data_IF_538097842883
#
_entry.id   IF_538097842883
#
_cell.length_a   1.000
_cell.length_b   1.000
_cell.length_c   1.000
_cell.angle_alpha   90.00
_cell.angle_beta   90.00
_cell.angle_gamma   90.00
#
_symmetry.space_group_name_H-M   'P 1'
#
loop_
_entity.id
_entity.type
_entity.pdbx_description
1 polymer ?
#
# COMPACT_ATOMS: atom_id res chain seq x y z
N UNK A 1 -11.01 1.69 -26.25
CA UNK A 1 -10.33 2.12 -24.58
C UNK A 1 -11.79 0.94 -23.79
N UNK A 2 -11.23 -0.22 -23.59
CA UNK A 2 -12.09 -1.53 -22.65
C UNK A 2 -12.39 -1.28 -21.46
N UNK A 3 -13.98 -1.23 -20.87
CA UNK A 3 -14.82 -1.15 -19.63
C UNK A 3 -13.68 -1.74 -18.57
N UNK A 4 -12.68 -2.93 -18.87
CA UNK A 4 -11.95 -3.33 -17.90
C UNK A 4 -10.76 -3.15 -17.46
N UNK A 5 -9.91 -1.80 -18.36
CA UNK A 5 -9.24 -0.90 -18.61
C UNK A 5 -9.40 0.34 -17.43
N UNK A 6 -10.92 0.53 -17.14
CA UNK A 6 -11.24 1.51 -16.26
C UNK A 6 -11.10 1.12 -14.78
N UNK A 7 -11.73 -0.09 -14.42
CA UNK A 7 -12.19 -0.76 -13.25
C UNK A 7 -10.09 -0.72 -13.08
N UNK A 8 -9.77 -0.95 -13.68
CA UNK A 8 -7.96 -1.32 -12.95
C UNK A 8 -7.26 0.17 -12.36
N UNK A 9 -7.86 1.65 -12.77
CA UNK A 9 -7.29 2.61 -12.24
C UNK A 9 -7.92 2.55 -10.90
N UNK A 10 -9.18 2.35 -10.38
CA UNK A 10 -9.49 2.70 -9.17
C UNK A 10 -9.07 1.98 -8.08
N UNK A 11 -8.68 1.20 -8.47
CA UNK A 11 -8.10 0.03 -7.13
C UNK A 11 -6.70 -0.06 -6.53
N UNK A 12 -5.97 1.57 -7.18
CA UNK A 12 -4.91 1.69 -6.96
C UNK A 12 -4.53 2.73 -5.40
N UNK A 13 -5.63 3.53 -5.49
CA UNK A 13 -5.64 4.98 -4.42
C UNK A 13 -6.88 4.86 -3.53
N UNK A 14 -7.47 3.83 -2.82
CA UNK A 14 -8.52 4.24 -2.42
C UNK A 14 -8.36 3.12 -1.03
N UNK A 15 -7.52 3.41 -0.37
CA UNK A 15 -7.39 3.02 0.91
C UNK A 15 -6.86 3.93 2.40
N UNK A 16 -6.92 5.50 1.40
CA UNK A 16 -6.97 6.26 2.92
C UNK A 16 -8.28 7.30 2.64
N UNK A 17 -8.94 7.03 1.94
CA UNK A 17 -9.97 7.98 1.66
C UNK A 17 -11.38 7.94 2.96
N UNK A 18 -11.01 8.76 3.63
CA UNK A 18 -12.30 9.00 4.80
C UNK A 18 -13.90 8.40 4.45
N UNK A 19 -14.45 7.25 4.76
CA UNK A 19 -16.04 7.15 4.57
C UNK A 19 -16.86 8.54 3.71
N UNK A 20 -17.59 8.24 3.02
CA UNK A 20 -18.01 8.88 1.97
C UNK A 20 -19.13 9.20 2.84
N UNK A 21 -19.56 10.37 3.00
CA UNK A 21 -20.90 11.16 3.61
C UNK A 21 -22.29 10.28 2.75
N UNK A 22 -22.86 9.92 3.47
CA UNK A 22 -24.16 8.64 3.19
C UNK A 22 -24.62 9.44 2.22
N UNK A 23 -24.07 8.39 1.09
CA UNK A 23 -24.54 8.71 -0.85
C UNK A 23 -25.80 7.76 -0.36
N UNK A 24 -27.07 7.63 -1.11
CA UNK A 24 -28.07 6.98 -0.50
C UNK A 24 -27.77 5.42 -1.41
N UNK A 25 -28.49 4.43 -0.56
CA UNK A 25 -28.16 3.11 -0.73
C UNK A 25 -29.10 3.06 -2.30
N UNK A 26 -28.49 2.70 -3.40
CA UNK A 26 -29.49 2.43 -4.47
C UNK A 26 -29.53 1.08 -3.87
N UNK A 27 -30.56 0.40 -3.53
CA UNK A 27 -31.45 -0.75 -3.41
C UNK A 27 -30.79 -1.92 -4.60
N UNK A 28 -29.80 -2.03 -4.55
CA UNK A 28 -29.17 -3.17 -5.77
C UNK A 28 -29.75 -4.64 -4.91
N UNK A 29 -31.14 -5.39 -5.24
CA UNK A 29 -31.00 -6.07 -4.87
C UNK A 29 -30.45 -7.53 -4.57
N UNK A 30 -29.77 -8.18 -3.73
CA UNK A 30 -28.96 -9.11 -3.51
C UNK A 30 -29.53 -10.00 -4.03
N UNK A 31 -29.46 -10.17 -5.17
CA UNK A 31 -29.89 -11.84 -5.89
C UNK A 31 -27.96 -12.67 -5.44
N UNK A 32 -28.35 -12.63 -4.32
CA UNK A 32 -27.07 -13.84 -3.52
C UNK A 32 -27.60 -15.11 -4.26
N UNK A 33 -26.76 -15.62 -5.23
CA UNK A 33 -27.30 -17.09 -5.41
C UNK A 33 -26.43 -17.84 -4.29
N UNK A 34 -27.24 -18.90 -3.61
CA UNK A 34 -26.97 -20.15 -2.72
C UNK A 34 -25.50 -20.41 -3.36
N UNK A 35 -25.01 -20.06 -4.50
CA UNK A 35 -24.33 -20.49 -4.92
C UNK A 35 -22.84 -19.80 -5.03
N UNK A 36 -23.17 -18.76 -4.42
CA UNK A 36 -21.97 -17.32 -4.74
C UNK A 36 -21.09 -17.89 -3.30
N UNK A 37 -20.85 -19.02 -2.12
CA UNK A 37 -20.67 -18.69 -1.13
C UNK A 37 -19.03 -18.95 -1.27
N UNK A 38 -17.90 -18.66 -0.37
CA UNK A 38 -16.75 -18.47 -0.67
C UNK A 38 -16.32 -20.14 -0.91
N UNK A 39 -16.82 -21.00 -0.42
CA UNK A 39 -16.26 -22.20 -0.55
C UNK A 39 -16.50 -22.41 -2.28
N UNK A 40 -17.68 -22.31 -2.72
CA UNK A 40 -18.15 -22.48 -3.98
C UNK A 40 -17.52 -21.95 -4.99
N UNK A 41 -17.36 -20.58 -4.91
CA UNK A 41 -16.10 -19.84 -5.92
C UNK A 41 -15.51 -19.88 -5.39
N UNK A 42 -14.70 -20.51 -4.73
CA UNK A 42 -12.85 -21.22 -4.69
C UNK A 42 -12.72 -22.71 -5.80
N UNK A 43 -14.15 -23.33 -5.22
CA UNK A 43 -14.00 -24.90 -5.84
C UNK A 43 -14.41 -24.81 -7.51
N UNK A 44 -14.89 -23.18 -7.87
CA UNK A 44 -15.42 -23.27 -9.39
C UNK A 44 -14.12 -22.32 -10.26
N UNK A 45 -13.63 -21.85 -9.00
CA UNK A 45 -12.56 -21.11 -9.69
C UNK A 45 -10.83 -22.28 -10.08
N UNK A 46 -11.23 -23.26 -9.14
CA UNK A 46 -9.92 -24.23 -9.41
C UNK A 46 -10.72 -25.36 -10.06
N UNK A 47 -11.78 -25.17 -11.08
CA UNK A 47 -12.68 -26.03 -11.77
C UNK A 47 -11.75 -26.02 -12.95
N UNK A 48 -10.69 -26.87 -13.73
CA UNK A 48 -9.75 -26.63 -14.91
C UNK A 48 -10.65 -26.84 -16.83
N UNK A 49 -11.93 -26.82 -16.40
CA UNK A 49 -13.13 -27.25 -16.91
C UNK A 49 -12.74 -25.80 -17.74
N UNK A 50 -13.08 -26.23 -19.33
CA UNK A 50 -13.00 -25.21 -20.15
C UNK A 50 -14.14 -24.40 -20.19
N UNK A 51 -14.15 -22.94 -19.66
CA UNK A 51 -15.60 -22.18 -19.97
C UNK A 51 -15.27 -21.25 -21.42
N UNK A 52 -16.29 -20.83 -21.78
CA UNK A 52 -16.39 -19.95 -22.81
C UNK A 52 -15.93 -18.68 -22.30
N UNK A 53 -15.79 -17.73 -23.36
CA UNK A 53 -15.08 -16.27 -22.56
C UNK A 53 -16.26 -15.22 -21.87
N UNK A 54 -17.55 -15.70 -22.16
CA UNK A 54 -18.46 -14.37 -21.47
C UNK A 54 -18.69 -15.57 -20.09
N UNK A 55 -19.21 -16.82 -19.97
CA UNK A 55 -18.76 -17.83 -18.19
C UNK A 55 -17.55 -16.80 -17.61
N UNK A 56 -16.37 -17.43 -18.57
CA UNK A 56 -14.96 -17.10 -17.76
C UNK A 56 -15.05 -15.62 -16.75
N UNK A 57 -15.38 -14.65 -17.83
CA UNK A 57 -15.58 -13.52 -17.11
C UNK A 57 -16.66 -13.21 -16.55
N UNK A 58 -17.50 -13.94 -16.12
CA UNK A 58 -18.79 -13.02 -15.12
C UNK A 58 -17.99 -14.13 -13.84
N UNK A 59 -17.74 -15.74 -13.59
CA UNK A 59 -17.22 -15.95 -13.08
C UNK A 59 -15.89 -15.03 -12.36
N UNK A 60 -15.00 -14.96 -13.00
CA UNK A 60 -14.20 -13.74 -13.01
C UNK A 60 -15.09 -12.37 -11.96
N UNK A 61 -15.75 -11.94 -12.85
CA UNK A 61 -16.41 -10.88 -11.94
C UNK A 61 -17.12 -11.00 -10.30
N UNK A 62 -18.21 -12.44 -10.69
CA UNK A 62 -18.42 -12.38 -9.36
C UNK A 62 -17.32 -12.66 -8.50
N UNK A 63 -16.54 -13.51 -8.24
CA UNK A 63 -15.04 -14.04 -7.45
C UNK A 63 -14.49 -12.93 -6.97
N UNK A 64 -14.18 -11.78 -7.65
CA UNK A 64 -13.28 -10.56 -7.69
C UNK A 64 -14.45 -10.11 -7.00
N UNK A 65 -15.83 -9.78 -6.83
CA UNK A 65 -16.62 -9.11 -6.19
C UNK A 65 -16.53 -9.15 -4.60
N UNK A 66 -17.04 -10.72 -4.45
CA UNK A 66 -16.77 -11.68 -3.44
C UNK A 66 -15.77 -11.02 -2.64
N UNK A 67 -14.05 -10.97 -2.92
CA UNK A 67 -12.73 -11.38 -2.94
C UNK A 67 -13.17 -9.49 -1.85
N UNK A 68 -13.49 -8.38 -2.73
CA UNK A 68 -13.50 -6.96 -2.42
C UNK A 68 -14.59 -7.51 -0.80
N UNK A 69 -15.55 -7.50 -0.86
CA UNK A 69 -16.41 -8.05 0.15
C UNK A 69 -15.35 -8.61 1.40
N UNK A 70 -14.96 -9.80 1.20
CA UNK A 70 -14.11 -10.08 2.28
C UNK A 70 -12.67 -9.37 2.91
N UNK A 71 -12.45 -8.49 2.16
CA UNK A 71 -11.16 -7.75 1.99
C UNK A 71 -11.67 -6.21 3.37
N UNK A 72 -13.03 -5.82 2.80
CA UNK A 72 -13.55 -4.88 3.79
C UNK A 72 -14.26 -5.07 4.32
N UNK A 73 -14.39 -6.27 4.41
CA UNK A 73 -14.95 -7.10 6.08
C UNK A 73 -13.38 -7.71 7.12
N UNK A 74 -12.71 -7.24 6.44
CA UNK A 74 -11.64 -7.77 6.98
C UNK A 74 -11.47 -9.07 7.39
N UNK A 75 -12.48 -9.97 6.48
CA UNK A 75 -11.80 -11.88 6.74
C UNK A 75 -10.43 -11.94 5.83
N UNK A 76 -9.50 -11.49 6.22
CA UNK A 76 -8.36 -11.64 4.85
C UNK A 76 -8.10 -13.66 5.00
N UNK A 77 -7.85 -14.27 5.87
CA UNK A 77 -7.75 -15.57 5.31
C UNK A 77 -8.88 -16.24 4.38
N UNK A 78 -10.25 -15.68 4.40
CA UNK A 78 -11.06 -16.10 3.31
C UNK A 78 -10.44 -15.09 2.30
N UNK A 79 -10.55 -13.91 1.97
CA UNK A 79 -10.05 -13.04 0.67
C UNK A 79 -8.56 -13.50 0.17
N UNK A 80 -7.54 -14.40 1.00
CA UNK A 80 -6.28 -14.60 0.91
C UNK A 80 -6.72 -16.43 -0.38
N UNK A 81 -7.41 -17.27 0.22
CA UNK A 81 -8.15 -18.52 -0.64
C UNK A 81 -8.19 -17.69 -1.96
N UNK A 82 -9.04 -17.11 -1.85
CA UNK A 82 -10.14 -16.53 -2.90
C UNK A 82 -9.27 -15.63 -4.27
N UNK A 83 -8.34 -15.11 -3.71
CA UNK A 83 -6.66 -13.97 -4.43
C UNK A 83 -6.31 -15.11 -5.05
N UNK A 84 -5.66 -16.44 -4.17
CA UNK A 84 -5.06 -17.06 -4.83
C UNK A 84 -5.65 -17.81 -5.86
N UNK A 85 -6.70 -18.59 -5.78
CA UNK A 85 -7.74 -18.59 -6.86
C UNK A 85 -8.37 -18.09 -7.88
N UNK A 86 -8.28 -16.55 -8.06
CA UNK A 86 -8.57 -16.07 -9.04
C UNK A 86 -7.34 -15.52 -9.48
N UNK A 87 -5.85 -15.67 -9.03
CA UNK A 87 -4.51 -15.61 -9.89
C UNK A 87 -4.12 -16.86 -10.04
N UNK A 88 -4.85 -17.81 -9.88
CA UNK A 88 -4.39 -19.19 -10.79
C UNK A 88 -5.20 -19.27 -12.04
N UNK A 89 -6.69 -19.17 -11.97
CA UNK A 89 -7.74 -18.76 -12.71
C UNK A 89 -7.35 -17.49 -14.03
N UNK A 90 -6.78 -16.78 -13.98
CA UNK A 90 -6.92 -15.39 -14.32
C UNK A 90 -5.51 -14.84 -15.05
N UNK A 91 -4.72 -15.67 -14.02
CA UNK A 91 -3.33 -16.02 -14.62
C UNK A 91 -2.65 -14.23 -14.79
N UNK A 92 -3.16 -13.20 -14.42
CA UNK A 92 -2.94 -11.90 -15.41
C UNK A 92 -2.26 -10.77 -14.24
N UNK A 93 -1.61 -9.78 -14.41
CA UNK A 93 -0.98 -8.91 -13.71
C UNK A 93 -1.96 -8.31 -12.24
N UNK A 94 -3.32 -8.29 -12.51
CA UNK A 94 -3.80 -7.56 -11.93
C UNK A 94 -4.50 -8.09 -10.80
N UNK A 95 -4.48 -10.03 -11.08
CA UNK A 95 -4.31 -10.54 -9.91
C UNK A 95 -3.64 -11.22 -8.98
N UNK A 96 -2.48 -10.80 -9.90
CA UNK A 96 -0.56 -10.95 -8.78
C UNK A 96 -0.97 -10.09 -7.76
N UNK A 97 -1.26 -8.88 -8.54
CA UNK A 97 -1.21 -7.71 -7.53
C UNK A 97 -2.22 -7.45 -6.46
N UNK A 98 -3.46 -8.08 -6.57
CA UNK A 98 -4.14 -7.99 -5.41
C UNK A 98 -3.90 -9.47 -4.51
N UNK A 99 -3.28 -10.63 -4.76
CA UNK A 99 -2.86 -11.07 -4.38
C UNK A 99 -1.52 -10.86 -3.19
N UNK A 100 -0.60 -10.14 -3.97
CA UNK A 100 0.72 -9.74 -3.43
C UNK A 100 0.36 -8.80 -2.28
N UNK A 101 -0.65 -7.65 -2.62
CA UNK A 101 -1.10 -6.77 -1.56
C UNK A 101 -1.84 -7.28 -0.35
N UNK A 102 -2.52 -8.48 -0.28
CA UNK A 102 -3.47 -9.43 0.71
C UNK A 102 -1.92 -10.12 1.78
N UNK A 103 -0.91 -10.34 0.46
CA UNK A 103 -0.30 -11.46 1.65
C UNK A 103 0.64 -10.23 2.14
N UNK A 104 1.31 -9.42 1.49
CA UNK A 104 1.81 -8.23 2.39
C UNK A 104 1.13 -8.17 3.70
N UNK A 105 -0.10 -7.54 3.13
CA UNK A 105 -1.38 -7.13 4.68
C UNK A 105 -1.17 -8.19 6.04
N UNK A 106 -0.84 -9.64 5.48
CA UNK A 106 -0.53 -10.81 6.11
C UNK A 106 0.84 -11.06 6.65
N UNK A 107 1.89 -10.02 6.35
CA UNK A 107 2.98 -10.42 7.16
C UNK A 107 3.79 -11.49 5.84
N UNK A 108 3.04 -11.88 4.88
CA UNK A 108 3.59 -12.88 4.04
C UNK A 108 4.57 -12.04 2.99
N UNK A 109 5.27 -11.54 3.62
CA UNK A 109 6.63 -11.13 2.47
C UNK A 109 7.39 -12.18 1.25
N UNK A 110 7.44 -12.54 1.99
CA UNK A 110 8.08 -13.90 0.79
C UNK A 110 7.45 -14.12 -0.40
N UNK A 111 5.96 -14.64 0.04
CA UNK A 111 5.28 -14.83 -0.58
C UNK A 111 4.43 -14.05 -1.61
N UNK A 112 4.62 -12.62 -1.26
CA UNK A 112 4.20 -11.48 -2.07
C UNK A 112 5.30 -11.35 -2.93
N UNK A 113 6.86 -11.42 -2.37
CA UNK A 113 7.55 -11.47 -3.75
C UNK A 113 7.58 -12.75 -4.67
N UNK A 114 7.56 -14.11 -4.35
CA UNK A 114 7.50 -14.64 -5.30
C UNK A 114 6.26 -14.67 -6.34
N UNK A 115 4.68 -14.23 -5.75
CA UNK A 115 3.82 -13.82 -6.44
C UNK A 115 4.57 -13.07 -7.52
N UNK A 116 4.85 -11.79 -7.29
CA UNK A 116 5.06 -10.23 -7.95
C UNK A 116 6.48 -11.34 -9.15
N UNK A 117 7.61 -12.23 -8.36
CA UNK A 117 8.32 -12.44 -9.41
C UNK A 117 8.20 -13.30 -10.30
N UNK A 118 6.94 -14.26 -9.96
CA UNK A 118 6.74 -15.19 -11.01
C UNK A 118 6.06 -14.35 -12.24
N UNK A 119 5.01 -13.10 -12.04
CA UNK A 119 3.81 -12.35 -13.22
C UNK A 119 5.25 -11.43 -13.70
N UNK A 120 6.36 -11.10 -13.36
CA UNK A 120 7.16 -9.92 -13.90
C UNK A 120 7.83 -10.39 -14.76
N UNK A 121 8.20 -12.17 -14.64
CA UNK A 121 9.17 -12.85 -15.12
C UNK A 121 8.39 -13.14 -16.85
N UNK A 122 7.22 -13.16 -16.82
CA UNK A 122 6.06 -13.22 -18.17
C UNK A 122 5.45 -12.23 -18.63
N UNK A 123 5.83 -11.09 -17.88
CA UNK A 123 5.32 -9.08 -17.87
C UNK A 123 6.48 -8.83 -19.38
N UNK A 124 6.11 -8.45 -21.08
CA UNK A 124 7.09 -7.81 -21.45
C UNK A 124 7.36 -6.53 -20.73
N UNK A 125 8.04 -5.62 -21.55
CA UNK A 125 8.49 -4.43 -21.23
C UNK A 125 7.06 -3.12 -21.51
N UNK A 126 7.14 -2.28 -20.12
CA UNK A 126 5.81 -1.65 -20.65
C UNK A 126 5.22 -1.17 -19.02
N UNK A 127 3.97 -0.29 -18.98
CA UNK A 127 3.66 0.01 -17.36
C UNK A 127 3.18 -1.06 -16.57
N UNK A 128 2.71 -2.27 -17.12
CA UNK A 128 2.47 -3.06 -15.96
C UNK A 128 3.70 -3.87 -15.53
N UNK A 129 4.58 -3.60 -16.09
CA UNK A 129 5.97 -4.33 -15.58
C UNK A 129 6.70 -3.10 -14.37
N UNK A 130 6.13 -1.93 -14.93
CA UNK A 130 6.99 -0.92 -13.96
C UNK A 130 6.50 -1.03 -12.73
N UNK A 131 5.10 -1.30 -12.95
CA UNK A 131 4.15 -1.48 -11.71
C UNK A 131 3.80 -2.68 -10.63
N UNK A 132 4.18 -3.70 -11.43
CA UNK A 132 4.84 -4.86 -10.84
C UNK A 132 6.51 -4.56 -9.79
N UNK A 133 7.17 -4.11 -10.68
CA UNK A 133 8.55 -3.50 -9.89
C UNK A 133 8.34 -2.78 -8.80
N UNK A 134 7.57 -1.69 -8.96
CA UNK A 134 7.23 -0.61 -8.00
C UNK A 134 6.17 -1.31 -6.38
N UNK A 135 5.36 -2.69 -7.34
CA UNK A 135 4.64 -2.89 -5.88
C UNK A 135 5.97 -4.20 -5.35
N UNK A 136 6.75 -4.53 -6.03
CA UNK A 136 7.90 -5.91 -5.63
C UNK A 136 9.04 -5.09 -4.58
N UNK A 137 9.02 -3.60 -4.84
CA UNK A 137 10.03 -3.08 -4.10
C UNK A 137 9.35 -2.39 -3.12
N UNK A 138 7.70 -2.66 -2.55
CA UNK A 138 7.08 -2.04 -1.58
C UNK A 138 7.01 -3.51 -0.59
N UNK A 139 6.83 -4.51 -1.20
CA UNK A 139 6.55 -5.80 -0.51
C UNK A 139 8.00 -5.91 0.48
N UNK A 140 9.28 -6.12 -0.42
CA UNK A 140 10.48 -6.07 0.22
C UNK A 140 10.64 -5.40 1.41
N UNK A 141 10.57 -3.74 0.85
CA UNK A 141 10.22 -2.74 2.16
C UNK A 141 9.53 -3.30 3.29
N UNK A 142 8.48 -3.58 3.12
CA UNK A 142 7.68 -4.51 4.52
C UNK A 142 8.55 -5.72 4.64
N UNK A 143 9.33 -6.60 4.42
CA UNK A 143 10.17 -7.86 4.22
C UNK A 143 11.27 -7.36 5.39
N UNK A 144 11.19 -5.97 5.46
CA UNK A 144 12.75 -5.55 5.72
C UNK A 144 14.26 -5.29 4.76
N UNK A 145 13.93 -6.01 4.08
CA UNK A 145 14.73 -5.81 2.59
C UNK A 145 15.23 -4.92 1.72
N UNK A 146 15.69 -3.78 2.67
CA UNK A 146 16.16 -2.14 2.21
C UNK A 146 16.92 -2.60 0.82
N UNK A 147 17.60 -3.26 0.71
CA UNK A 147 18.99 -3.15 -0.83
C UNK A 147 18.07 -3.75 -1.71
N UNK A 148 17.39 -4.21 -1.57
CA UNK A 148 16.40 -5.04 -2.24
C UNK A 148 15.56 -4.73 -3.11
N UNK A 149 15.11 -3.61 -2.33
CA UNK A 149 13.90 -2.67 -2.37
C UNK A 149 14.16 -1.88 -3.00
N UNK A 150 15.39 -1.20 -2.34
CA UNK A 150 16.12 0.19 -3.18
C UNK A 150 16.32 -0.20 -5.12
N UNK A 151 16.73 -1.29 -4.78
CA UNK A 151 16.96 -1.55 -6.23
C UNK A 151 15.96 -1.82 -7.46
N UNK A 152 14.43 -2.73 -6.63
CA UNK A 152 13.20 -3.27 -7.45
C UNK A 152 13.01 -1.11 -7.71
N UNK A 153 12.38 -0.88 -7.00
CA UNK A 153 12.13 0.66 -6.62
C UNK A 153 13.21 1.58 -7.72
N UNK A 154 14.72 1.30 -7.60
CA UNK A 154 15.02 2.14 -8.62
C UNK A 154 14.76 1.73 -9.91
N UNK A 155 15.09 0.26 -10.90
CA UNK A 155 14.18 0.47 -12.46
C UNK A 155 12.77 0.25 -12.38
N UNK A 156 11.95 0.58 -10.86
CA UNK A 156 10.60 1.48 -11.91
C UNK A 156 10.43 2.36 -11.29
N UNK A 157 11.41 3.59 -10.93
CA UNK A 157 11.51 4.98 -11.11
C UNK A 157 11.91 4.74 -12.60
N UNK A 158 13.45 4.26 -13.03
CA UNK A 158 13.57 4.80 -14.13
C UNK A 158 13.24 4.19 -15.71
N UNK A 159 11.94 3.63 -15.25
CA UNK A 159 11.09 3.10 -15.79
C UNK A 159 9.65 4.12 -16.33
N UNK A 160 9.65 5.42 -15.57
CA UNK A 160 8.56 6.64 -14.92
C UNK A 160 7.70 6.00 -14.37
N UNK A 161 7.82 5.09 -13.18
CA UNK A 161 7.06 5.56 -11.81
C UNK A 161 7.22 6.42 -10.88
N UNK A 162 6.48 7.52 -11.43
CA UNK A 162 5.92 8.78 -10.04
C UNK A 162 5.97 8.06 -8.60
N UNK A 163 5.25 7.15 -8.81
CA UNK A 163 4.85 6.57 -6.96
C UNK A 163 6.37 5.64 -6.96
N UNK A 164 6.89 5.17 -6.99
CA UNK A 164 8.20 4.80 -7.04
C UNK A 164 9.07 5.74 -6.64
N UNK A 165 9.01 6.82 -7.33
CA UNK A 165 10.06 7.84 -6.88
C UNK A 165 9.79 9.03 -5.67
N UNK A 166 8.30 8.81 -5.19
CA UNK A 166 7.55 9.40 -3.91
C UNK A 166 7.86 8.73 -3.26
N UNK A 167 8.13 7.15 -3.11
CA UNK A 167 8.53 6.51 -2.24
C UNK A 167 10.05 6.09 -1.72
N UNK A 168 11.20 6.51 -3.22
CA UNK A 168 12.38 6.15 -2.57
C UNK A 168 12.96 7.88 -2.12
N UNK A 169 11.87 9.45 -2.49
CA UNK A 169 12.03 10.28 -1.77
C UNK A 169 11.67 10.19 -0.36
N UNK A 170 10.28 9.72 -0.21
CA UNK A 170 10.18 9.64 1.13
C UNK A 170 11.35 8.63 2.41
N UNK A 171 12.26 7.48 1.63
CA UNK A 171 12.98 6.78 2.16
C UNK A 171 14.12 7.52 2.25
N UNK A 172 14.62 8.45 1.41
CA UNK A 172 15.83 9.10 1.25
C UNK A 172 15.65 10.01 2.78
N UNK A 173 14.68 10.64 2.91
CA UNK A 173 14.68 11.70 4.08
C UNK A 173 13.90 11.24 5.76
N UNK A 174 13.70 10.06 5.41
CA UNK A 174 13.70 9.51 6.94
C UNK A 174 14.97 8.69 7.08
N UNK A 175 15.56 8.93 6.22
CA UNK A 175 17.62 8.30 6.22
C UNK A 175 18.29 9.50 6.67
N UNK A 176 17.70 10.54 7.02
CA UNK A 176 17.70 12.23 7.18
C UNK A 176 18.83 12.81 5.77
N UNK A 177 18.87 12.08 4.84
CA UNK A 177 18.98 12.39 3.02
C UNK A 177 18.37 13.68 2.67
N UNK A 178 18.49 14.70 3.23
CA UNK A 178 17.49 16.26 2.46
C UNK A 178 18.12 16.54 1.42
N UNK A 179 19.24 16.45 0.87
CA UNK A 179 19.70 16.62 -0.58
C UNK A 179 19.19 15.69 -1.38
N UNK A 180 19.08 14.00 -0.86
CA UNK A 180 18.82 12.99 -2.13
C UNK A 180 17.24 13.14 -2.40
N UNK A 181 16.70 13.66 -1.17
CA UNK A 181 15.10 13.77 -0.99
C UNK A 181 14.59 15.02 -1.72
N UNK A 182 15.25 16.26 -1.83
CA UNK A 182 14.87 17.00 -2.96
C UNK A 182 15.23 16.93 -4.14
N UNK A 183 16.21 15.94 -4.30
CA UNK A 183 16.43 16.12 -5.93
C UNK A 183 15.45 14.95 -6.74
N UNK A 184 15.43 13.67 -5.63
CA UNK A 184 13.96 12.76 -6.40
C UNK A 184 12.77 13.81 -6.21
N UNK A 185 12.12 14.21 -5.01
CA UNK A 185 11.31 15.37 -5.48
C UNK A 185 11.66 16.10 -6.57
N UNK A 186 12.01 17.15 -6.54
CA UNK A 186 12.61 17.80 -7.41
C UNK A 186 12.61 17.00 -8.84
N UNK A 187 12.53 15.76 -9.29
CA UNK A 187 12.78 15.06 -10.39
C UNK A 187 10.98 15.25 -10.91
N UNK A 188 9.81 14.95 -10.00
CA UNK A 188 9.26 14.39 -10.05
C UNK A 188 8.13 15.73 -10.20
N UNK A 189 8.76 17.21 -10.38
CA UNK A 189 8.03 18.37 -10.61
C UNK A 189 8.68 18.93 -11.97
N UNK A 190 9.83 18.30 -12.31
CA UNK A 190 9.96 18.60 -13.90
C UNK A 190 9.20 18.12 -15.07
N UNK A 191 8.86 16.80 -14.29
CA UNK A 191 7.57 16.08 -15.41
C UNK A 191 6.73 16.78 -15.88
N UNK A 192 7.18 17.37 -17.49
CA UNK A 192 5.58 17.84 -17.78
C UNK A 192 4.54 16.96 -18.25
N UNK A 193 3.42 17.60 -17.82
CA UNK A 193 2.35 16.26 -18.16
C UNK A 193 1.99 16.22 -19.79
N UNK A 194 2.12 14.67 -20.70
CA UNK A 194 1.56 14.73 -21.91
C UNK A 194 0.64 15.60 -21.89
N UNK A 195 0.50 15.93 -23.00
CA UNK A 195 -0.51 17.15 -23.64
C UNK A 195 -1.23 18.53 -22.96
N UNK A 196 -0.39 18.88 -22.02
CA UNK A 196 -0.35 20.40 -20.81
C UNK A 196 0.58 21.12 -22.14
N UNK A 197 -0.44 21.68 -22.67
CA UNK A 197 0.13 22.67 -23.04
C UNK A 197 1.19 23.93 -21.90
N UNK A 198 2.43 24.74 -22.42
CA UNK A 198 2.34 25.63 -21.37
C UNK A 198 1.72 26.22 -20.27
N UNK A 199 0.40 26.31 -20.40
CA UNK A 199 -0.16 26.88 -19.18
C UNK A 199 -1.11 26.19 -18.24
N UNK A 200 -1.08 24.96 -18.09
CA UNK A 200 -1.78 23.79 -16.98
C UNK A 200 -0.39 22.95 -16.13
N UNK A 201 0.62 23.90 -15.80
CA UNK A 201 1.78 22.86 -14.71
C UNK A 201 1.30 23.58 -13.54
N UNK A 202 0.23 23.50 -13.09
CA UNK A 202 0.06 23.40 -11.83
C UNK A 202 0.27 21.62 -11.10
N UNK A 203 1.19 21.73 -10.30
CA UNK A 203 2.12 20.04 -10.10
C UNK A 203 0.63 20.07 -9.14
N UNK A 204 0.25 18.50 -8.66
CA UNK A 204 -0.34 18.16 -8.41
C UNK A 204 -0.16 18.57 -6.80
N UNK A 205 -1.78 19.01 -6.62
CA UNK A 205 -0.93 19.56 -4.93
C UNK A 205 -0.73 18.77 -4.06
N UNK A 206 -1.26 17.35 -4.12
CA UNK A 206 -0.28 16.39 -3.35
C UNK A 206 1.17 16.34 -3.15
N UNK A 207 1.86 17.16 -3.69
CA UNK A 207 3.35 17.54 -3.51
C UNK A 207 3.51 18.82 -2.69
N UNK A 208 2.71 19.63 -2.35
CA UNK A 208 3.19 21.02 -2.01
C UNK A 208 2.18 20.50 -0.55
N UNK A 209 1.46 19.71 -0.26
CA UNK A 209 0.98 19.42 1.12
C UNK A 209 1.82 18.67 1.62
N UNK A 210 2.83 17.63 1.29
CA UNK A 210 3.70 17.13 1.75
C UNK A 210 5.00 17.54 1.73
N UNK A 211 5.87 18.67 1.01
CA UNK A 211 6.61 19.56 1.00
C UNK A 211 6.21 20.46 2.21
N UNK A 212 5.41 20.97 2.35
CA UNK A 212 4.94 22.03 3.82
C UNK A 212 4.79 21.03 5.04
N UNK A 213 4.39 20.07 4.86
CA UNK A 213 4.57 19.28 6.47
C UNK A 213 6.02 19.15 6.69
N UNK A 214 6.91 19.04 5.97
CA UNK A 214 8.38 18.81 6.22
C UNK A 214 9.24 19.66 6.28
N UNK A 215 8.44 20.93 6.15
CA UNK A 215 9.38 22.68 6.79
C UNK A 215 8.97 22.94 8.08
N UNK A 216 7.65 22.15 8.52
CA UNK A 216 7.42 22.40 10.20
C UNK A 216 8.21 21.74 10.96
N UNK A 217 8.93 21.06 10.60
CA UNK A 217 9.25 19.67 11.70
C UNK A 217 10.89 19.37 12.12
N UNK A 218 11.44 19.70 10.82
CA UNK A 218 13.07 19.20 10.17
C UNK A 218 13.88 19.81 10.61
N UNK A 219 13.79 21.24 11.41
CA UNK A 219 14.71 22.39 11.57
C UNK A 219 14.57 22.75 13.20
N UNK A 220 13.49 22.63 13.72
CA UNK A 220 13.46 22.54 15.09
C UNK A 220 14.96 21.94 15.29
N UNK A 221 15.67 22.55 16.38
CA UNK A 221 16.52 21.30 17.20
C UNK A 221 15.78 21.05 18.12
N UNK A 222 15.82 19.88 18.29
CA UNK A 222 15.15 19.26 19.27
C UNK A 222 15.76 19.60 21.19
N UNK A 223 14.80 20.90 21.40
CA UNK A 223 15.69 21.29 22.65
C UNK A 223 15.88 20.28 23.61
N UNK A 224 17.35 20.04 23.87
CA UNK A 224 17.57 18.87 24.56
C UNK A 224 16.99 18.56 26.14
N UNK A 225 15.90 18.41 25.69
CA UNK A 225 15.07 17.91 27.38
C UNK A 225 15.89 17.62 28.29
N UNK A 226 17.15 16.82 28.16
CA UNK A 226 17.81 16.40 29.18
C UNK A 226 18.64 17.33 30.03
N UNK A 227 18.55 18.54 29.41
CA UNK A 227 19.13 19.84 30.33
C UNK A 227 17.58 20.48 31.42
N UNK A 228 16.51 20.15 31.91
CA UNK A 228 15.57 20.44 32.41
C UNK A 228 15.15 19.49 33.54
N UNK A 229 16.10 18.95 33.97
CA UNK A 229 15.79 17.71 35.20
C UNK A 229 16.88 17.90 36.20
N UNK A 230 16.92 19.54 36.43
CA UNK A 230 17.63 19.75 38.05
C UNK A 230 17.12 18.35 39.13
N UNK A 231 17.35 18.00 39.63
CA UNK A 231 17.10 16.89 41.16
C UNK A 231 16.44 18.14 41.55
N UNK A 232 14.82 18.36 42.00
CA UNK A 232 14.72 18.58 43.06
C UNK A 232 15.50 18.46 44.85
N UNK A 233 15.85 19.38 44.74
CA UNK A 233 16.86 19.42 46.28
C UNK A 233 15.74 18.87 47.59
N UNK A 234 15.78 17.48 47.85
CA UNK A 234 15.28 17.16 49.06
C UNK A 234 15.73 17.79 50.32
N UNK A 235 14.80 18.44 50.93
CA UNK A 235 14.91 19.05 51.83
C UNK A 235 14.91 17.88 53.35
N UNK A 236 16.39 17.77 53.76
CA UNK A 236 16.26 17.15 54.97
C UNK A 236 15.12 17.48 56.03
N UNK A 237 14.00 16.27 56.14
CA UNK A 237 13.02 16.69 57.18
C UNK A 237 13.51 15.81 58.47
N UNK A 238 14.18 16.44 59.33
CA UNK A 238 14.43 16.32 60.74
C UNK A 238 13.58 15.80 61.68
N UNK A 239 14.08 14.19 62.19
CA UNK A 239 13.81 14.34 63.71
C UNK A 239 12.27 14.19 63.47
N UNK A 240 11.82 12.81 64.49
CA UNK A 240 11.92 12.41 65.92
C UNK A 240 11.59 11.40 66.61
N UNK A 241 12.27 10.36 66.83
CA UNK A 241 11.62 8.73 67.28
C UNK A 241 10.94 9.39 69.02
N UNK A 242 10.00 8.43 69.23
CA UNK A 242 9.50 8.43 70.19
C UNK A 242 10.24 7.07 70.77
N UNK A 243 10.67 7.62 72.32
CA UNK A 243 11.42 6.70 73.05
C UNK A 243 10.33 5.92 73.81
N UNK A 244 10.32 4.52 73.58
CA UNK A 244 9.59 3.81 74.59
C UNK A 244 10.46 2.99 75.89
N UNK A 245 10.07 3.39 76.77
CA UNK A 245 10.54 2.90 78.15
C UNK A 245 9.85 2.35 78.93
N UNK A 246 9.88 1.14 79.85
CA UNK A 246 9.22 0.03 80.73
C UNK A 246 7.52 0.05 80.28
N UNK A 247 7.66 -0.96 81.07
CA UNK A 247 7.64 -1.90 82.30
C UNK A 247 7.44 -3.24 81.32
#
# INVERSE_FOLDING_TARGET
>A
MDIVTAALLFGCLLLGASPPPAARVLEARPFISLDDTLAGLVAELGNDAELDAEAGRELLTRAFSRFRGEVDAWRLDGALHLAEALHRRAAATWSAMSLALLQTRLGLGDAAEATLSQQLARTGPGAERRDLLERLGLARLGAGRRGEALSALGRAWYSGSTNAGQVLGALALSGGQAAEARRLFGALLAVPAPGAGARAQTPPWALRGWGLAMVGGANQPVADQRASKAPAKRSPRATSAPSDTTR
#
